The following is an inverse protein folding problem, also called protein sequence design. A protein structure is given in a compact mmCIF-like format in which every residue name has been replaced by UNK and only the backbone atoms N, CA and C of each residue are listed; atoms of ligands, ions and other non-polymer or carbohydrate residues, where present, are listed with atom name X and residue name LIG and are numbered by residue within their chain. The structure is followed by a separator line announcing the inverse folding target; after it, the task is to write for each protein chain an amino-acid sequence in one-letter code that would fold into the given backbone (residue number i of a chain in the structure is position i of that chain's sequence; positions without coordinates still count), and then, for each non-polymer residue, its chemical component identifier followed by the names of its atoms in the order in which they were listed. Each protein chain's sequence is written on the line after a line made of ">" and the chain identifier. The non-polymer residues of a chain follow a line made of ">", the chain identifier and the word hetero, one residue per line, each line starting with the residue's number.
data_IF_296186455617
#
_entry.id   IF_296186455617
#
_cell.length_a   1.000
_cell.length_b   1.000
_cell.length_c   1.000
_cell.angle_alpha   90.00
_cell.angle_beta   90.00
_cell.angle_gamma   90.00
#
_symmetry.space_group_name_H-M   'P 1'
#
loop_
_entity.id
_entity.type
_entity.pdbx_description
1 polymer ?
#
# COMPACT_ATOMS: atom_id res chain seq x y z
N UNK A 1 38.26 35.63 -10.03
CA UNK A 1 37.20 34.11 -10.11
C UNK A 1 36.18 34.20 -9.11
N UNK A 2 35.15 34.18 -9.45
CA UNK A 2 33.89 33.78 -8.58
C UNK A 2 33.37 32.28 -8.38
N UNK A 3 33.45 31.41 -7.66
CA UNK A 3 33.00 29.97 -8.44
C UNK A 3 31.99 29.13 -6.93
N UNK A 4 31.00 28.81 -7.58
CA UNK A 4 30.31 28.36 -6.51
C UNK A 4 30.03 26.50 -6.72
N UNK A 5 30.56 25.80 -5.90
CA UNK A 5 30.74 23.99 -6.07
C UNK A 5 29.17 23.82 -5.15
N UNK A 6 28.20 23.32 -6.16
CA UNK A 6 27.45 22.31 -5.40
C UNK A 6 27.59 20.91 -5.77
N UNK A 7 27.26 20.12 -4.17
CA UNK A 7 27.98 19.04 -4.07
C UNK A 7 26.39 18.14 -3.42
N UNK A 8 26.60 16.65 -3.65
CA UNK A 8 25.50 16.11 -3.25
C UNK A 8 24.06 16.85 -3.06
N UNK A 9 23.52 17.24 -4.25
CA UNK A 9 22.45 18.29 -5.38
C UNK A 9 20.67 16.74 -4.69
N UNK A 10 19.34 17.53 -4.27
CA UNK A 10 18.38 17.14 -4.41
C UNK A 10 17.60 18.14 -5.04
N UNK A 11 16.42 17.30 -5.80
CA UNK A 11 15.72 17.55 -6.26
C UNK A 11 15.25 19.67 -5.82
N UNK A 12 15.45 19.80 -4.65
CA UNK A 12 15.18 20.93 -3.64
C UNK A 12 16.12 22.19 -4.12
N UNK A 13 17.67 22.00 -4.78
CA UNK A 13 18.56 22.53 -5.09
C UNK A 13 17.81 23.14 -6.31
N UNK A 14 17.18 22.44 -7.55
CA UNK A 14 16.67 23.75 -8.56
C UNK A 14 16.17 24.71 -8.86
N UNK A 15 16.82 25.65 -9.35
CA UNK A 15 16.36 26.68 -9.13
C UNK A 15 17.13 27.97 -9.71
N UNK A 16 16.88 29.22 -10.29
CA UNK A 16 17.61 30.13 -10.27
C UNK A 16 19.41 30.44 -9.76
N UNK A 17 19.58 30.67 -9.60
CA UNK A 17 21.20 31.17 -9.31
C UNK A 17 21.56 32.22 -10.11
N UNK A 18 22.01 33.42 -9.30
CA UNK A 18 22.75 34.93 -9.18
C UNK A 18 24.01 35.02 -8.91
N UNK A 19 24.88 35.40 -9.68
CA UNK A 19 26.58 35.86 -9.63
C UNK A 19 26.50 37.30 -9.32
N UNK A 20 26.54 37.88 -8.41
CA UNK A 20 26.79 39.12 -8.01
C UNK A 20 27.85 39.50 -8.44
N UNK A 21 28.53 40.44 -8.68
CA UNK A 21 30.04 41.34 -8.31
C UNK A 21 29.79 42.81 -8.24
N UNK A 22 30.62 43.24 -7.33
CA UNK A 22 30.17 44.51 -7.16
C UNK A 22 32.26 44.82 -6.39
N UNK A 23 32.51 46.30 -6.43
CA UNK A 23 33.42 47.09 -6.18
C UNK A 23 32.99 48.34 -6.06
N UNK A 24 33.90 49.24 -5.37
CA UNK A 24 33.51 50.73 -5.44
C UNK A 24 33.20 51.78 -6.66
N UNK A 25 32.81 50.92 -7.82
CA UNK A 25 32.44 51.82 -9.00
C UNK A 25 31.08 51.11 -9.48
N UNK A 26 30.62 49.86 -8.99
CA UNK A 26 29.06 49.87 -9.15
C UNK A 26 29.14 48.11 -8.85
N UNK A 27 27.88 47.42 -9.55
CA UNK A 27 27.52 46.22 -9.06
C UNK A 27 27.03 46.07 -10.29
N UNK A 28 27.06 44.63 -11.01
CA UNK A 28 26.56 43.78 -11.95
C UNK A 28 26.14 42.57 -11.61
N UNK A 29 25.34 41.85 -12.20
CA UNK A 29 25.11 40.52 -11.99
C UNK A 29 24.66 39.70 -13.77
N UNK A 30 24.86 38.40 -13.47
CA UNK A 30 24.54 37.35 -14.26
C UNK A 30 23.57 36.14 -13.51
N UNK A 31 22.73 35.44 -14.31
CA UNK A 31 22.03 34.38 -13.59
C UNK A 31 22.08 33.03 -14.68
N UNK A 32 22.18 31.79 -13.93
CA UNK A 32 22.36 30.79 -14.22
C UNK A 32 21.20 29.88 -14.01
N UNK A 33 20.26 29.25 -14.63
CA UNK A 33 19.14 27.86 -14.29
C UNK A 33 19.85 26.52 -13.77
N UNK A 34 19.76 26.11 -12.31
CA UNK A 34 20.02 24.44 -12.65
C UNK A 34 18.77 23.69 -12.77
N UNK A 35 19.20 23.01 -13.44
CA UNK A 35 17.82 21.91 -13.30
C UNK A 35 18.10 20.05 -12.75
N UNK A 36 17.62 19.56 -12.25
CA UNK A 36 17.81 18.42 -11.72
C UNK A 36 16.65 17.47 -12.46
N UNK A 37 17.08 16.59 -13.65
CA UNK A 37 15.91 16.21 -14.45
C UNK A 37 16.21 14.60 -14.59
N UNK A 38 17.00 14.31 -13.63
CA UNK A 38 17.69 12.90 -12.90
C UNK A 38 17.63 12.44 -11.82
N UNK A 39 16.85 11.38 -11.35
CA UNK A 39 17.73 10.43 -10.17
C UNK A 39 17.19 9.04 -10.26
N UNK A 40 18.30 8.33 -9.59
CA UNK A 40 18.06 7.14 -9.49
C UNK A 40 16.62 6.42 -8.18
N UNK A 41 16.41 5.10 -8.36
CA UNK A 41 15.44 4.64 -7.87
C UNK A 41 15.42 5.12 -6.77
N UNK A 42 14.08 4.88 -5.82
CA UNK A 42 14.35 4.71 -4.16
C UNK A 42 13.23 4.59 -3.75
N UNK A 43 12.79 4.02 -2.99
CA UNK A 43 12.00 3.61 -1.91
C UNK A 43 11.47 4.12 -0.92
N UNK A 44 12.55 5.04 -0.42
CA UNK A 44 12.40 5.98 1.08
C UNK A 44 10.67 6.56 1.71
N UNK A 45 10.22 7.24 0.22
CA UNK A 45 9.39 8.16 0.61
C UNK A 45 7.94 6.96 0.45
N UNK A 46 8.23 5.70 0.00
CA UNK A 46 7.30 4.86 -0.63
C UNK A 46 7.26 3.52 -0.53
N UNK A 47 7.77 3.28 1.03
CA UNK A 47 8.32 1.95 0.72
C UNK A 47 7.32 0.70 0.61
N UNK A 48 7.35 -0.22 0.20
CA UNK A 48 6.66 -1.34 0.21
C UNK A 48 5.52 -2.02 1.09
N UNK A 49 4.73 -2.26 1.24
CA UNK A 49 4.10 -2.72 2.39
C UNK A 49 4.74 -3.95 3.37
N UNK A 50 5.55 -3.94 4.33
CA UNK A 50 6.08 -5.06 4.74
C UNK A 50 5.35 -6.83 4.90
N UNK A 51 3.77 -6.45 5.37
CA UNK A 51 3.04 -7.84 5.34
C UNK A 51 1.91 -7.18 4.21
N UNK A 52 1.90 -8.33 3.38
CA UNK A 52 0.51 -8.21 2.60
C UNK A 52 -0.18 -9.62 2.56
N UNK A 53 -1.25 -9.07 2.43
CA UNK A 53 -2.27 -10.79 2.71
C UNK A 53 -3.72 -10.63 1.37
N UNK A 54 -3.15 -11.97 1.59
CA UNK A 54 -4.70 -12.31 0.48
C UNK A 54 -5.31 -13.30 0.55
N UNK A 55 -6.36 -12.93 0.14
CA UNK A 55 -7.45 -14.41 0.33
C UNK A 55 -6.93 -15.58 -0.31
N UNK A 56 -7.12 -16.33 -0.06
CA UNK A 56 -7.48 -18.14 -0.74
C UNK A 56 -8.30 -17.87 -1.88
N UNK A 57 -7.70 -18.49 -3.00
CA UNK A 57 -8.23 -17.83 -4.72
C UNK A 57 -8.59 -16.95 -4.77
N UNK A 58 -8.36 -15.66 -4.32
CA UNK A 58 -8.24 -14.56 -4.30
C UNK A 58 -7.38 -13.80 -5.24
N UNK A 59 -7.04 -12.53 -5.69
CA UNK A 59 -6.29 -11.73 -6.22
C UNK A 59 -5.28 -10.67 -5.07
N UNK A 60 -4.26 -10.27 -5.33
CA UNK A 60 -3.69 -9.38 -4.96
C UNK A 60 -2.87 -8.43 -6.08
N UNK A 61 -2.72 -7.37 -4.99
CA UNK A 61 -1.78 -6.17 -6.42
C UNK A 61 -0.45 -6.19 -5.43
N UNK A 62 0.71 -6.06 -5.17
CA UNK A 62 1.72 -5.64 -5.03
C UNK A 62 2.47 -4.21 -5.12
N UNK A 63 1.96 -3.06 -4.89
CA UNK A 63 2.62 -1.73 -5.34
C UNK A 63 3.84 -1.73 -5.53
N UNK A 64 4.77 -1.33 -6.39
CA UNK A 64 5.78 -1.13 -6.79
C UNK A 64 6.40 0.26 -7.22
N UNK A 65 6.10 1.57 -6.41
CA UNK A 65 6.22 2.82 -7.08
C UNK A 65 7.10 3.31 -6.64
N UNK A 66 8.47 3.23 -7.18
CA UNK A 66 9.46 4.03 -6.02
C UNK A 66 9.47 5.32 -7.01
N UNK A 67 10.11 6.55 -6.27
CA UNK A 67 10.69 7.80 -6.71
C UNK A 67 11.90 7.15 -7.89
N UNK A 68 11.77 7.89 -9.15
CA UNK A 68 12.82 7.96 -10.17
C UNK A 68 12.69 8.55 -11.18
N UNK A 69 13.95 9.24 -11.94
CA UNK A 69 13.70 9.92 -12.96
C UNK A 69 14.78 9.21 -13.72
N UNK A 70 14.68 8.71 -15.20
CA UNK A 70 13.88 8.49 -15.85
C UNK A 70 13.07 6.90 -15.14
N UNK A 71 11.51 6.75 -15.82
CA UNK A 71 11.09 5.81 -15.79
C UNK A 71 11.65 4.65 -15.69
N UNK A 72 12.28 3.56 -14.82
CA UNK A 72 12.53 2.77 -14.22
C UNK A 72 12.00 1.20 -14.79
N UNK A 73 13.00 0.38 -15.40
CA UNK A 73 12.79 -0.72 -15.66
C UNK A 73 12.35 -1.57 -14.42
N UNK A 74 11.23 -2.39 -14.26
CA UNK A 74 11.03 -3.25 -13.23
C UNK A 74 10.87 -4.90 -13.29
N UNK A 75 11.72 -5.45 -12.59
CA UNK A 75 11.73 -7.19 -12.50
C UNK A 75 11.65 -7.14 -11.22
N UNK A 76 10.72 -8.76 -10.83
CA UNK A 76 10.33 -9.09 -9.75
C UNK A 76 11.14 -10.71 -9.14
N UNK A 77 11.35 -10.75 -7.88
CA UNK A 77 11.51 -12.21 -7.30
C UNK A 77 10.72 -12.55 -6.47
N UNK A 78 10.38 -13.69 -6.22
CA UNK A 78 9.86 -14.62 -5.31
C UNK A 78 11.15 -15.16 -4.51
N UNK A 79 11.33 -15.26 -3.36
CA UNK A 79 12.65 -15.10 -2.79
C UNK A 79 13.92 -14.96 -4.22
N UNK A 80 14.56 -16.27 -4.14
CA UNK A 80 15.19 -16.43 -5.29
C UNK A 80 15.01 -16.38 -6.81
N UNK A 81 14.09 -16.71 -6.80
CA UNK A 81 13.40 -17.23 -8.33
C UNK A 81 12.87 -15.59 -9.14
N UNK A 82 13.11 -15.63 -10.24
CA UNK A 82 12.61 -14.30 -11.39
C UNK A 82 11.47 -14.86 -11.64
N UNK A 83 10.65 -13.88 -11.36
CA UNK A 83 9.26 -13.75 -11.55
C UNK A 83 8.81 -13.04 -13.36
N UNK A 84 8.11 -13.84 -13.95
CA UNK A 84 8.05 -13.51 -15.32
C UNK A 84 6.23 -13.05 -15.58
N UNK A 85 5.87 -12.83 -16.65
CA UNK A 85 4.08 -12.62 -16.92
C UNK A 85 3.68 -13.78 -17.28
N UNK A 86 2.89 -14.61 -16.81
CA UNK A 86 2.03 -16.12 -17.12
C UNK A 86 0.71 -15.73 -16.98
N UNK A 87 0.07 -17.01 -16.59
CA UNK A 87 -1.42 -16.91 -16.44
C UNK A 87 -1.58 -16.45 -15.23
N UNK A 88 -1.13 -16.09 -14.04
CA UNK A 88 -1.66 -16.15 -12.60
C UNK A 88 -1.33 -14.78 -12.15
N UNK A 89 0.58 -14.17 -12.79
CA UNK A 89 1.00 -13.59 -12.82
C UNK A 89 1.12 -12.48 -13.46
N UNK A 90 1.09 -10.98 -13.61
CA UNK A 90 1.33 -10.04 -14.35
C UNK A 90 1.84 -8.54 -13.90
N UNK A 91 2.80 -8.18 -14.47
CA UNK A 91 3.75 -6.80 -13.91
C UNK A 91 3.30 -5.90 -14.45
N UNK A 92 2.88 -5.39 -14.17
CA UNK A 92 2.53 -3.49 -14.84
C UNK A 92 3.32 -3.10 -15.11
N UNK A 93 3.36 -1.81 -15.79
CA UNK A 93 3.76 -0.69 -16.43
C UNK A 93 4.29 -0.11 -15.28
N UNK A 94 3.31 0.27 -14.39
CA UNK A 94 3.94 1.17 -13.35
C UNK A 94 5.01 0.20 -11.94
N UNK A 95 5.48 -1.23 -12.08
CA UNK A 95 6.39 -1.68 -11.59
C UNK A 95 5.07 -2.62 -10.66
N UNK A 96 3.84 -2.54 -10.32
CA UNK A 96 3.38 -3.18 -9.52
C UNK A 96 3.21 -4.81 -10.07
N UNK A 97 2.98 -6.21 -9.01
CA UNK A 97 2.85 -7.26 -9.44
C UNK A 97 1.12 -7.86 -8.83
N UNK A 98 0.89 -8.12 -10.15
CA UNK A 98 -0.87 -9.05 -9.79
C UNK A 98 -0.46 -9.99 -9.87
N UNK A 99 -1.38 -10.84 -8.91
CA UNK A 99 -1.05 -12.40 -8.79
C UNK A 99 -2.61 -13.01 -8.13
N UNK A 100 -3.41 -13.70 -9.46
CA UNK A 100 -4.35 -13.91 -9.54
C UNK A 100 -4.63 -15.58 -8.59
N UNK A 101 -5.76 -15.66 -8.13
CA UNK A 101 -6.29 -17.58 -7.42
C UNK A 101 -4.87 -17.96 -6.85
N UNK A 102 -4.61 -17.30 -5.61
CA UNK A 102 -3.78 -17.22 -4.51
C UNK A 102 -4.08 -18.79 -3.72
N UNK A 103 -2.77 -19.54 -3.81
CA UNK A 103 -2.92 -20.64 -3.13
C UNK A 103 -1.91 -20.13 -1.64
N UNK A 104 -1.69 -21.67 -0.80
CA UNK A 104 -0.58 -21.71 -0.21
C UNK A 104 0.93 -21.45 -0.65
N UNK A 105 1.25 -22.36 -1.78
CA UNK A 105 2.73 -22.34 -2.52
C UNK A 105 2.65 -20.81 -3.05
N UNK A 106 2.02 -19.86 -3.24
CA UNK A 106 2.26 -18.26 -3.41
C UNK A 106 2.48 -17.44 -2.12
N UNK A 107 2.67 -17.66 -0.88
CA UNK A 107 3.53 -17.11 0.41
C UNK A 107 4.92 -16.85 -0.19
N UNK A 108 5.42 -16.09 0.76
CA UNK A 108 6.39 -15.80 1.06
C UNK A 108 6.95 -14.10 0.94
N UNK A 109 8.36 -14.42 0.44
CA UNK A 109 9.29 -12.93 0.42
C UNK A 109 9.28 -12.73 -1.45
N UNK A 110 8.42 -11.96 -1.62
CA UNK A 110 8.50 -10.94 -2.90
C UNK A 110 9.10 -9.40 -3.11
N UNK A 111 10.40 -9.38 -3.77
CA UNK A 111 11.32 -8.40 -4.43
C UNK A 111 10.82 -7.36 -5.29
N UNK A 112 10.38 -6.28 -5.28
CA UNK A 112 10.45 -5.33 -6.53
C UNK A 112 11.79 -5.22 -6.96
N UNK A 113 12.39 -4.80 -8.18
CA UNK A 113 13.90 -4.01 -8.07
C UNK A 113 13.41 -3.52 -9.26
N UNK A 114 13.90 -1.90 -9.06
CA UNK A 114 13.98 -0.82 -10.06
C UNK A 114 15.02 -0.62 -10.38
N UNK A 115 14.96 -0.54 -11.71
CA UNK A 115 16.63 -0.03 -12.38
C UNK A 115 16.24 1.13 -13.27
N UNK A 116 17.04 2.41 -13.55
CA UNK A 116 16.93 3.39 -14.28
C UNK A 116 19.15 3.20 -14.74
N UNK A 117 19.14 4.34 -15.65
CA UNK A 117 20.37 4.99 -16.59
C UNK A 117 21.47 5.43 -15.20
N UNK A 118 20.93 5.99 -13.82
CA UNK A 118 21.28 6.26 -12.38
C UNK A 118 21.06 5.13 -11.29
N UNK A 119 21.30 4.31 -11.40
CA UNK A 119 21.01 3.63 -10.24
C UNK A 119 19.87 2.31 -10.43
N UNK A 120 19.93 1.77 -9.14
CA UNK A 120 19.17 0.68 -9.00
C UNK A 120 18.65 0.81 -7.39
N UNK A 121 17.04 0.01 -7.06
CA UNK A 121 16.73 0.07 -5.77
C UNK A 121 15.79 -1.19 -6.14
N UNK A 122 15.65 -1.61 -4.46
CA UNK A 122 14.84 -2.64 -4.26
C UNK A 122 13.85 -2.60 -3.02
N UNK A 123 12.63 -3.23 -3.46
CA UNK A 123 11.85 -2.55 -1.87
C UNK A 123 10.81 -4.27 -1.76
N UNK A 124 10.79 -4.67 -0.58
CA UNK A 124 10.51 -6.23 -0.01
C UNK A 124 9.12 -5.74 0.45
N UNK A 125 8.38 -7.44 0.89
CA UNK A 125 6.95 -7.67 1.41
C UNK A 125 7.09 -8.81 1.30
N UNK A 126 6.40 -9.38 2.16
CA UNK A 126 6.15 -10.70 2.70
C UNK A 126 4.31 -11.22 2.54
N UNK A 127 4.31 -12.18 1.50
CA UNK A 127 3.00 -12.27 1.03
C UNK A 127 2.34 -13.98 2.01
N UNK A 128 1.15 -13.67 3.17
CA UNK A 128 1.03 -14.52 3.77
C UNK A 128 -0.46 -14.20 3.32
N UNK A 129 -1.28 -15.94 3.20
CA UNK A 129 -2.59 -16.36 2.43
C UNK A 129 -3.53 -15.97 3.46
N UNK A 130 -4.59 -15.69 3.68
CA UNK A 130 -5.65 -15.97 4.61
C UNK A 130 -6.89 -16.48 4.34
N UNK A 131 -7.58 -16.66 5.05
CA UNK A 131 -9.03 -17.16 4.56
C UNK A 131 -9.91 -16.07 4.13
N UNK A 132 -10.87 -16.50 3.48
CA UNK A 132 -12.01 -15.29 3.66
C UNK A 132 -13.15 -15.44 4.70
N UNK A 133 -13.28 -14.11 5.16
CA UNK A 133 -14.69 -13.97 6.30
C UNK A 133 -16.19 -14.38 5.12
N UNK A 134 -16.43 -15.24 5.96
CA UNK A 134 -17.79 -15.56 5.39
C UNK A 134 -18.77 -16.19 6.42
N UNK A 135 -20.59 -15.36 6.57
CA UNK A 135 -21.28 -16.07 7.43
C UNK A 135 -21.36 -17.26 6.49
N UNK A 136 -21.38 -18.37 8.17
CA UNK A 136 -21.79 -19.75 8.26
C UNK A 136 -22.50 -19.93 8.58
N UNK A 137 -23.62 -18.84 9.59
CA UNK A 137 -24.76 -19.06 9.96
C UNK A 137 -25.65 -17.41 9.48
N UNK A 138 -26.48 -17.33 9.14
CA UNK A 138 -27.29 -16.10 8.84
C UNK A 138 -28.19 -16.08 9.92
N UNK A 139 -28.46 -14.40 10.40
CA UNK A 139 -29.56 -13.95 11.78
C UNK A 139 -30.84 -15.00 10.41
N UNK A 140 -32.01 -15.33 11.64
CA UNK A 140 -33.29 -15.95 10.93
C UNK A 140 -34.46 -15.26 11.02
N UNK A 141 -35.19 -15.11 10.35
CA UNK A 141 -36.84 -14.36 10.78
C UNK A 141 -37.19 -15.39 12.04
N UNK A 142 -37.37 -13.98 13.28
CA UNK A 142 -38.35 -14.43 14.29
C UNK A 142 -39.64 -13.29 14.89
N UNK A 143 -40.64 -13.93 14.49
CA UNK A 143 -41.90 -13.41 15.22
C UNK A 143 -41.84 -13.17 16.84
N UNK A 144 -42.19 -12.45 17.35
CA UNK A 144 -42.61 -12.01 18.76
C UNK A 144 -43.67 -10.93 18.76
N UNK A 145 -43.87 -11.41 20.12
CA UNK A 145 -44.79 -10.35 20.68
C UNK A 145 -44.14 -9.09 21.19
N UNK A 146 -44.97 -8.19 21.47
CA UNK A 146 -44.73 -6.77 22.27
C UNK A 146 -44.52 -6.65 23.49
N UNK A 147 -43.05 -6.11 24.06
CA UNK A 147 -42.56 -7.11 25.21
C UNK A 147 -41.50 -7.60 25.15
N UNK A 148 -41.90 -9.28 24.83
CA UNK A 148 -40.99 -10.32 24.67
C UNK A 148 -39.17 -10.17 23.97
N UNK A 149 -38.70 -10.93 24.63
CA UNK A 149 -37.20 -10.51 24.12
C UNK A 149 -37.14 -11.79 22.46
N UNK A 150 -36.06 -10.69 21.81
CA UNK A 150 -35.38 -11.80 20.29
C UNK A 150 -34.08 -11.83 20.74
N UNK A 151 -33.57 -13.06 20.00
CA UNK A 151 -32.34 -13.34 19.63
C UNK A 151 -31.73 -13.82 18.53
N UNK A 152 -31.18 -12.44 17.69
CA UNK A 152 -30.41 -13.17 16.17
C UNK A 152 -29.24 -13.62 16.42
N UNK A 153 -28.51 -14.39 16.00
CA UNK A 153 -27.47 -15.53 15.85
C UNK A 153 -26.97 -14.77 14.27
N UNK A 154 -25.93 -14.64 14.22
CA UNK A 154 -24.60 -14.47 13.19
C UNK A 154 -23.38 -15.38 13.46
N UNK A 155 -23.29 -16.13 12.69
CA UNK A 155 -21.77 -17.24 12.77
C UNK A 155 -20.86 -16.75 11.60
N UNK A 156 -19.63 -16.33 11.78
CA UNK A 156 -18.88 -16.31 10.43
C UNK A 156 -17.62 -17.12 11.24
N UNK A 157 -17.37 -17.88 9.75
CA UNK A 157 -15.52 -18.13 9.56
C UNK A 157 -14.74 -16.75 9.22
N UNK A 158 -13.33 -17.36 9.32
CA UNK A 158 -12.55 -16.00 8.91
C UNK A 158 -11.02 -16.70 9.36
N UNK A 159 -10.38 -15.85 9.19
CA UNK A 159 -8.96 -16.31 9.10
C UNK A 159 -8.58 -16.28 10.77
N UNK A 160 -8.07 -17.14 11.27
CA UNK A 160 -7.34 -17.05 13.19
C UNK A 160 -6.77 -15.79 13.45
N UNK A 161 -6.08 -15.28 12.64
CA UNK A 161 -4.62 -14.22 12.65
C UNK A 161 -5.12 -12.69 12.91
N UNK A 162 -6.23 -13.00 12.10
CA UNK A 162 -7.02 -11.46 11.69
C UNK A 162 -8.39 -11.53 12.93
N UNK A 163 -8.56 -10.62 13.61
CA UNK A 163 -9.66 -9.80 14.67
C UNK A 163 -11.34 -9.62 13.83
N UNK A 164 -12.28 -10.64 13.88
CA UNK A 164 -13.40 -10.65 13.52
C UNK A 164 -13.93 -9.96 14.41
N UNK A 165 -15.29 -9.37 13.42
CA UNK A 165 -15.89 -7.99 14.38
C UNK A 165 -17.36 -8.30 13.46
N UNK A 166 -18.44 -8.61 14.67
CA UNK A 166 -19.83 -8.24 13.93
C UNK A 166 -20.49 -7.24 14.23
N UNK A 167 -21.01 -6.36 13.20
CA UNK A 167 -21.42 -4.95 13.04
C UNK A 167 -22.96 -5.53 12.51
N UNK A 168 -23.97 -4.84 13.50
CA UNK A 168 -25.42 -4.49 13.63
C UNK A 168 -26.12 -3.70 13.06
N UNK A 169 -27.28 -3.31 11.76
CA UNK A 169 -27.96 -2.36 11.44
C UNK A 169 -29.21 -2.81 11.32
N UNK A 170 -29.94 -1.86 11.60
CA UNK A 170 -31.38 -1.40 11.75
C UNK A 170 -31.99 -0.37 10.40
N UNK A 171 -32.67 -0.64 9.67
CA UNK A 171 -32.93 -0.12 8.12
C UNK A 171 -31.80 0.72 7.76
N UNK A 172 -30.61 0.47 7.76
CA UNK A 172 -29.15 0.90 7.16
C UNK A 172 -28.55 1.38 8.11
N UNK A 173 -29.44 2.07 9.27
CA UNK A 173 -28.18 2.51 10.11
C UNK A 173 -27.65 1.39 11.86
N UNK A 174 -26.31 1.82 11.67
CA UNK A 174 -25.83 0.66 12.34
C UNK A 174 -26.09 1.53 13.77
N UNK A 175 -26.44 -0.02 14.62
CA UNK A 175 -26.63 -0.23 15.90
C UNK A 175 -25.35 0.38 16.98
N UNK A 176 -25.40 1.82 17.39
CA UNK A 176 -25.04 1.91 18.87
C UNK A 176 -24.90 1.05 20.03
N UNK A 177 -24.41 0.39 20.57
CA UNK A 177 -24.86 -0.45 21.75
C UNK A 177 -24.39 0.28 23.02
N UNK A 178 -23.74 1.85 23.11
CA UNK A 178 -23.23 1.37 23.91
C UNK A 178 -24.52 2.58 24.61
N UNK A 179 -25.02 3.30 23.36
CA UNK A 179 -26.15 4.54 23.53
C UNK A 179 -27.55 3.92 23.92
N UNK A 180 -27.55 2.77 22.54
CA UNK A 180 -29.05 1.84 22.72
C UNK A 180 -29.33 0.91 23.38
N UNK A 181 -28.46 0.82 24.66
CA UNK A 181 -28.55 -0.29 25.78
C UNK A 181 -29.70 -0.51 26.47
N UNK A 182 -30.58 0.37 26.34
CA UNK A 182 -31.83 -0.06 26.69
C UNK A 182 -32.79 -1.13 25.61
N UNK A 183 -32.66 -1.46 24.68
CA UNK A 183 -33.11 -2.26 23.39
C UNK A 183 -31.83 -3.31 23.10
N UNK A 184 -30.60 -2.62 22.83
CA UNK A 184 -29.83 -3.98 22.15
C UNK A 184 -29.02 -4.32 22.94
N UNK A 185 -28.38 -5.50 23.23
CA UNK A 185 -27.69 -5.66 24.26
C UNK A 185 -26.69 -6.54 22.71
N UNK A 186 -25.04 -7.24 23.46
CA UNK A 186 -24.53 -7.71 22.70
C UNK A 186 -24.12 -9.24 23.18
N UNK A 187 -24.42 -10.14 23.10
CA UNK A 187 -24.22 -11.48 23.28
C UNK A 187 -23.20 -12.15 22.71
N UNK A 188 -21.85 -11.65 23.32
CA UNK A 188 -20.86 -12.43 22.62
C UNK A 188 -20.67 -13.81 23.26
N UNK A 189 -20.83 -14.72 22.13
CA UNK A 189 -20.72 -15.99 22.31
C UNK A 189 -19.08 -15.87 22.90
N UNK A 190 -18.60 -16.57 23.76
CA UNK A 190 -17.10 -16.68 24.11
C UNK A 190 -16.46 -18.10 23.20
#
# INVERSE_FOLDING_TARGET
>A
KGELRLQSLTFDDAGMYQCIAENTHGIIYANAELKIVASPPTFELNPMKKKILAAKGGRVIIECKPKAAPKPKFSWSKGTELLVNGSRIRIWDDGSLEIINITKLDEGRYTCFAENNRGKANSTGVLEMTEATRITLAPLNVDVTVGENATMQCIASHDPTLDLTFIWSLNGFVIDFEKEHEHYERNVMV
#
